data_IF_301469906889
#
_entry.id   IF_301469906889
#
_cell.length_a   1.000
_cell.length_b   1.000
_cell.length_c   1.000
_cell.angle_alpha   90.00
_cell.angle_beta   90.00
_cell.angle_gamma   90.00
#
_symmetry.space_group_name_H-M   'P 1'
#
loop_
_entity.id
_entity.type
_entity.pdbx_description
1 polymer ?
#
# COMPACT_ATOMS: atom_id res chain seq x y z
N UNK A 1 -70.09 29.57 -30.05
CA UNK A 1 -69.79 30.33 -29.43
C UNK A 1 -68.15 29.85 -29.02
N UNK A 2 -67.73 30.33 -29.37
CA UNK A 2 -65.79 29.51 -29.41
C UNK A 2 -65.17 29.70 -28.16
N UNK A 3 -64.81 28.27 -27.66
CA UNK A 3 -63.85 28.11 -26.80
C UNK A 3 -62.09 27.62 -27.36
N UNK A 4 -61.50 28.36 -27.71
CA UNK A 4 -60.09 28.34 -28.37
C UNK A 4 -59.34 27.22 -27.57
N UNK A 5 -58.94 26.54 -28.00
CA UNK A 5 -57.50 26.13 -27.24
C UNK A 5 -56.64 26.73 -27.18
N UNK A 6 -55.85 27.17 -26.32
CA UNK A 6 -54.46 27.62 -26.27
C UNK A 6 -53.91 26.37 -25.65
N UNK A 7 -53.43 25.21 -25.93
CA UNK A 7 -52.43 24.65 -26.08
C UNK A 7 -51.46 25.22 -25.87
N UNK A 8 -50.58 24.88 -24.73
CA UNK A 8 -49.02 25.36 -24.04
C UNK A 8 -48.44 24.32 -24.55
N UNK A 9 -47.71 24.99 -25.61
CA UNK A 9 -46.16 25.01 -26.38
C UNK A 9 -45.71 25.54 -26.66
N UNK A 10 -45.06 26.66 -25.80
CA UNK A 10 -43.78 27.30 -25.91
C UNK A 10 -43.31 26.85 -23.60
N UNK A 11 -42.28 26.00 -24.00
CA UNK A 11 -41.39 25.98 -22.39
C UNK A 11 -40.84 24.53 -22.87
N UNK A 12 -40.96 23.65 -24.25
CA UNK A 12 -40.18 22.38 -23.59
C UNK A 12 -38.73 22.43 -24.30
N UNK A 13 -38.58 23.18 -24.98
CA UNK A 13 -37.59 22.79 -26.70
C UNK A 13 -35.86 23.92 -25.88
N UNK A 14 -36.04 24.91 -24.96
CA UNK A 14 -34.83 24.96 -24.08
C UNK A 14 -34.32 23.96 -23.40
N UNK A 15 -34.92 23.16 -22.70
CA UNK A 15 -34.77 22.54 -21.87
C UNK A 15 -33.62 21.26 -22.24
N UNK A 16 -33.67 20.93 -23.67
CA UNK A 16 -33.41 19.87 -24.67
C UNK A 16 -32.18 20.01 -25.54
N UNK A 17 -31.74 21.43 -25.37
CA UNK A 17 -30.55 21.20 -25.73
C UNK A 17 -28.82 20.83 -24.88
N UNK A 18 -28.95 21.14 -23.42
CA UNK A 18 -28.29 21.18 -22.32
C UNK A 18 -28.65 19.72 -21.99
N UNK A 19 -29.83 18.94 -22.27
CA UNK A 19 -29.75 17.91 -21.68
C UNK A 19 -29.47 16.68 -22.28
N UNK A 20 -28.96 16.85 -23.61
CA UNK A 20 -28.33 16.04 -24.50
C UNK A 20 -26.76 15.95 -24.47
N UNK A 21 -26.41 16.92 -23.93
CA UNK A 21 -24.80 17.25 -24.01
C UNK A 21 -24.27 16.56 -22.56
N UNK A 22 -25.46 17.27 -21.32
CA UNK A 22 -24.93 16.64 -20.17
C UNK A 22 -25.30 15.39 -19.89
N UNK A 23 -26.41 14.56 -20.59
CA UNK A 23 -25.93 12.74 -20.87
C UNK A 23 -25.03 12.14 -21.62
N UNK A 24 -24.51 12.76 -22.56
CA UNK A 24 -23.48 12.82 -23.39
C UNK A 24 -22.40 12.58 -22.45
N UNK A 25 -21.85 13.61 -21.41
CA UNK A 25 -20.84 13.54 -20.99
C UNK A 25 -20.95 12.47 -19.78
N UNK A 26 -22.16 12.82 -18.93
CA UNK A 26 -22.34 11.56 -17.79
C UNK A 26 -21.96 10.21 -18.70
N UNK A 27 -22.30 9.82 -19.21
CA UNK A 27 -22.30 9.15 -20.39
C UNK A 27 -20.60 8.41 -20.86
N UNK A 28 -19.75 9.35 -20.99
CA UNK A 28 -18.38 9.22 -21.53
C UNK A 28 -17.66 9.01 -20.30
N UNK A 29 -17.93 9.42 -19.00
CA UNK A 29 -17.89 9.89 -17.80
C UNK A 29 -18.12 7.90 -17.40
N UNK A 30 -18.95 7.62 -17.12
CA UNK A 30 -19.26 6.37 -16.68
C UNK A 30 -18.76 5.04 -17.90
N UNK A 31 -18.78 5.16 -18.85
CA UNK A 31 -17.90 4.63 -19.73
C UNK A 31 -16.50 4.35 -19.75
N UNK A 32 -15.87 5.63 -19.37
CA UNK A 32 -14.35 5.66 -19.17
C UNK A 32 -13.92 5.24 -17.62
N UNK A 33 -15.19 5.07 -16.63
CA UNK A 33 -14.74 4.80 -14.95
C UNK A 33 -14.95 3.23 -15.24
N UNK A 34 -16.58 2.99 -15.78
CA UNK A 34 -16.29 1.16 -16.21
C UNK A 34 -14.97 0.62 -16.53
N UNK A 35 -14.62 1.07 -18.18
CA UNK A 35 -13.33 0.39 -18.88
C UNK A 35 -12.10 0.73 -17.63
N UNK A 36 -11.76 1.68 -17.12
CA UNK A 36 -11.17 1.70 -15.72
C UNK A 36 -11.04 0.50 -14.99
N UNK A 37 -12.22 0.42 -14.22
CA UNK A 37 -12.75 -0.77 -13.33
C UNK A 37 -12.53 -2.44 -14.33
N UNK A 38 -12.93 -2.16 -15.04
CA UNK A 38 -12.71 -3.62 -16.11
C UNK A 38 -11.02 -3.86 -16.06
N UNK A 39 -10.16 -2.79 -16.32
CA UNK A 39 -9.00 -3.32 -16.72
C UNK A 39 -7.86 -3.54 -15.68
N UNK A 40 -8.61 -2.57 -14.32
CA UNK A 40 -8.37 -3.01 -12.99
C UNK A 40 -8.87 -4.74 -12.38
N UNK A 41 -9.66 -5.03 -12.84
CA UNK A 41 -10.38 -6.03 -12.49
C UNK A 41 -9.77 -7.56 -13.11
N UNK A 42 -9.65 -7.26 -14.17
CA UNK A 42 -9.35 -8.49 -15.34
C UNK A 42 -7.48 -9.40 -14.41
N UNK A 43 -7.86 -10.07 -14.25
CA UNK A 43 -6.48 -10.92 -13.26
C UNK A 43 -5.41 -11.62 -14.28
N UNK A 44 -5.37 -10.46 -15.57
CA UNK A 44 -4.50 -11.01 -16.67
C UNK A 44 -3.09 -10.54 -16.49
N UNK A 45 -2.02 -10.87 -16.76
CA UNK A 45 -0.78 -10.17 -16.96
C UNK A 45 0.02 -10.34 -17.97
N UNK A 46 -0.49 -9.76 -18.85
CA UNK A 46 0.11 -9.28 -20.04
C UNK A 46 0.68 -8.07 -19.93
N UNK A 47 1.63 -7.63 -20.72
CA UNK A 47 2.64 -6.36 -21.72
C UNK A 47 1.98 -5.31 -21.67
N UNK A 48 1.31 -5.57 -22.95
CA UNK A 48 0.24 -4.13 -22.95
C UNK A 48 -1.05 -3.92 -21.95
N UNK A 49 -1.84 -4.90 -21.11
CA UNK A 49 -2.37 -4.99 -20.32
C UNK A 49 -2.05 -4.29 -19.40
N UNK A 50 -0.42 -4.66 -18.68
CA UNK A 50 0.53 -3.80 -18.00
C UNK A 50 0.31 -2.28 -18.09
N UNK A 51 0.78 -2.10 -19.13
CA UNK A 51 1.21 -0.58 -19.24
C UNK A 51 -0.07 0.23 -19.27
N UNK A 52 -1.13 -0.43 -19.82
CA UNK A 52 -2.06 0.37 -19.54
C UNK A 52 -2.66 0.13 -18.47
N UNK A 53 -2.18 -0.40 -17.82
CA UNK A 53 -3.30 -0.15 -15.74
C UNK A 53 -2.40 1.22 -15.13
N UNK A 54 -1.34 1.40 -15.87
CA UNK A 54 0.02 2.12 -15.04
C UNK A 54 -0.18 3.22 -15.80
N UNK A 55 -1.00 3.66 -16.74
CA UNK A 55 -1.23 4.87 -17.48
C UNK A 55 -2.57 5.18 -16.79
N UNK A 56 -3.72 4.56 -16.46
CA UNK A 56 -4.90 4.45 -15.59
C UNK A 56 -4.57 4.63 -14.07
N UNK A 57 -3.36 4.07 -13.23
CA UNK A 57 -3.63 3.80 -11.78
C UNK A 57 -3.27 5.45 -11.41
N UNK A 58 -2.96 6.53 -11.63
CA UNK A 58 -3.26 7.83 -10.79
C UNK A 58 -4.50 7.80 -11.08
N UNK A 59 -5.31 7.88 -11.84
CA UNK A 59 -6.72 8.43 -11.59
C UNK A 59 -7.57 6.96 -10.53
N UNK A 60 -7.34 5.82 -10.68
CA UNK A 60 -7.96 5.20 -9.25
C UNK A 60 -7.04 5.71 -7.98
N UNK A 61 -6.04 5.70 -8.25
CA UNK A 61 -5.26 6.44 -6.59
C UNK A 61 -6.30 7.53 -6.13
N UNK A 62 -6.57 8.30 -7.28
CA UNK A 62 -6.87 9.43 -6.86
C UNK A 62 -8.47 9.64 -6.42
N UNK A 63 -9.07 8.70 -7.37
CA UNK A 63 -10.66 8.32 -6.12
C UNK A 63 -10.51 7.50 -5.29
N UNK A 64 -10.01 6.93 -4.67
CA UNK A 64 -9.27 5.78 -3.36
C UNK A 64 -9.68 4.65 -4.03
N UNK A 65 -9.73 3.89 -5.10
CA UNK A 65 -9.89 2.69 -5.56
C UNK A 65 -8.83 1.79 -5.64
N UNK A 66 -7.92 1.94 -4.75
CA UNK A 66 -6.72 1.12 -4.51
C UNK A 66 -6.61 -0.35 -3.38
N UNK A 67 -8.12 -0.85 -3.55
CA UNK A 67 -8.46 -2.16 -2.58
C UNK A 67 -7.56 -3.40 -3.66
N UNK A 68 -6.89 -3.95 -3.29
CA UNK A 68 -6.48 -5.33 -3.59
C UNK A 68 -6.98 -6.27 -2.94
N UNK A 69 -7.59 -7.39 -4.14
CA UNK A 69 -8.49 -8.63 -3.22
C UNK A 69 -7.89 -9.28 -3.13
N UNK A 70 -6.50 -9.70 -2.75
CA UNK A 70 -5.65 -10.63 -2.28
C UNK A 70 -6.02 -11.02 -1.07
N UNK A 71 -6.77 -10.81 -0.26
CA UNK A 71 -7.34 -11.97 0.65
C UNK A 71 -8.26 -13.04 0.34
N UNK A 72 -8.95 -12.46 -0.74
CA UNK A 72 -9.97 -13.72 -1.06
C UNK A 72 -9.21 -14.11 -3.01
N UNK A 73 -8.06 -13.92 -2.81
CA UNK A 73 -7.27 -15.04 -3.91
C UNK A 73 -7.50 -16.86 -3.31
N UNK A 74 -8.01 -17.07 -4.61
CA UNK A 74 -7.33 -18.81 -4.31
C UNK A 74 -6.19 -19.23 -3.35
N UNK A 75 -5.32 -18.25 -3.83
CA UNK A 75 -3.98 -18.48 -3.45
C UNK A 75 -3.24 -17.46 -2.46
N UNK A 76 -3.79 -17.77 -0.96
CA UNK A 76 -2.88 -16.58 -0.19
C UNK A 76 -1.86 -16.69 -0.30
N UNK A 77 -1.17 -15.43 0.76
CA UNK A 77 0.04 -15.81 1.10
C UNK A 77 0.53 -17.13 1.72
N UNK A 78 1.02 -18.04 1.02
CA UNK A 78 1.80 -19.05 1.91
C UNK A 78 3.34 -18.64 3.06
N UNK A 79 3.62 -17.42 3.14
CA UNK A 79 4.92 -17.26 3.64
C UNK A 79 4.42 -15.75 4.49
N UNK A 80 5.00 -16.13 6.11
CA UNK A 80 4.86 -15.13 7.08
C UNK A 80 6.23 -14.20 6.66
N UNK A 81 6.35 -13.27 6.14
CA UNK A 81 7.13 -12.06 6.20
C UNK A 81 6.88 -10.97 7.27
N UNK A 82 8.42 -10.77 7.97
CA UNK A 82 8.80 -9.50 9.03
C UNK A 82 10.14 -9.34 8.50
N UNK A 83 10.51 -7.98 9.11
CA UNK A 83 11.74 -7.57 8.87
C UNK A 83 12.46 -7.05 10.32
N UNK A 84 13.69 -6.54 10.59
CA UNK A 84 14.57 -6.33 11.48
C UNK A 84 15.42 -5.67 10.87
N UNK A 85 15.97 -4.10 12.09
CA UNK A 85 16.97 -3.32 11.82
C UNK A 85 17.80 -3.79 12.83
N UNK A 86 19.10 -4.17 12.15
CA UNK A 86 20.69 -4.22 12.70
C UNK A 86 21.29 -2.90 12.54
N UNK A 87 21.41 -2.22 13.95
CA UNK A 87 22.48 -0.85 14.21
C UNK A 87 23.60 -1.43 14.54
N UNK A 88 24.39 -0.72 13.46
CA UNK A 88 25.64 -0.94 14.02
C UNK A 88 26.23 0.02 14.51
N UNK A 89 26.49 0.19 15.71
CA UNK A 89 27.58 1.41 16.55
C UNK A 89 28.94 2.02 16.06
N UNK A 90 29.39 3.15 16.23
CA UNK A 90 30.86 3.50 16.20
C UNK A 90 31.43 2.71 17.08
N UNK A 91 31.43 1.84 17.92
CA UNK A 91 32.19 1.30 18.92
C UNK A 91 32.24 -0.53 17.97
N UNK A 92 31.09 -0.66 16.83
CA UNK A 92 31.35 -1.91 16.60
C UNK A 92 29.90 -2.89 16.98
N UNK A 93 29.79 -2.76 18.07
CA UNK A 93 28.67 -3.22 18.66
C UNK A 93 27.27 -3.33 17.29
N UNK A 94 26.63 -4.60 17.71
CA UNK A 94 25.35 -4.68 17.16
C UNK A 94 24.40 -4.76 17.89
N UNK A 95 23.28 -3.68 17.45
CA UNK A 95 22.14 -4.21 18.15
C UNK A 95 20.59 -4.08 17.33
N UNK A 96 19.94 -5.08 17.51
CA UNK A 96 18.71 -5.36 16.98
C UNK A 96 17.43 -4.57 17.26
N UNK A 97 16.89 -4.38 16.28
CA UNK A 97 15.73 -3.97 16.75
C UNK A 97 14.77 -4.51 15.53
N UNK A 98 13.72 -5.32 16.62
CA UNK A 98 12.60 -5.84 16.12
C UNK A 98 11.03 -5.11 16.00
N UNK A 99 10.96 -5.32 14.54
CA UNK A 99 9.55 -4.87 14.74
C UNK A 99 8.39 -4.98 15.43
N UNK A 100 6.81 -4.22 15.54
CA UNK A 100 6.16 -5.09 16.41
C UNK A 100 5.38 -6.55 15.62
N UNK A 101 5.39 -7.16 16.02
CA UNK A 101 4.90 -8.61 15.41
C UNK A 101 3.07 -8.56 15.88
N UNK A 102 2.35 -8.95 15.16
CA UNK A 102 0.80 -8.94 16.13
C UNK A 102 0.78 -9.94 16.79
N UNK A 103 1.57 -11.63 15.92
CA UNK A 103 1.05 -12.54 16.50
C UNK A 103 1.80 -12.51 17.82
N UNK A 104 2.71 -12.09 18.34
CA UNK A 104 3.44 -11.90 19.33
C UNK A 104 3.03 -11.23 20.71
N UNK A 105 1.93 -10.31 20.01
CA UNK A 105 1.67 -9.20 20.64
C UNK A 105 0.18 -9.59 21.91
N UNK A 106 0.00 -9.06 23.31
CA UNK A 106 -1.02 -9.42 23.91
C UNK A 106 -2.61 -9.05 23.02
N UNK A 107 -3.65 -9.37 23.12
CA UNK A 107 -5.00 -8.66 22.27
C UNK A 107 -5.17 -7.42 22.94
N UNK A 108 -4.91 -6.54 23.67
CA UNK A 108 -4.77 -4.99 23.90
C UNK A 108 -3.64 -4.18 23.11
N UNK A 109 -2.63 -5.04 22.97
CA UNK A 109 -1.64 -4.08 22.56
C UNK A 109 -2.10 -4.30 20.89
N UNK A 110 -2.67 -5.30 20.43
CA UNK A 110 -2.78 -6.40 19.61
C UNK A 110 -3.36 -4.84 18.57
N UNK A 111 -4.82 -4.21 18.90
CA UNK A 111 -5.55 -3.20 18.50
C UNK A 111 -5.17 -1.64 18.68
N UNK A 112 -4.05 -0.83 19.40
CA UNK A 112 -3.44 -0.19 19.44
C UNK A 112 -2.12 -0.12 18.42
N UNK A 113 -1.81 -1.13 17.71
CA UNK A 113 -0.44 -1.49 17.11
C UNK A 113 -0.97 -1.86 15.79
N UNK A 114 -1.47 -2.45 15.32
CA UNK A 114 -2.54 -2.83 14.18
C UNK A 114 -2.07 -1.85 12.65
N UNK A 115 -1.92 -0.69 13.28
CA UNK A 115 -1.06 0.24 12.35
C UNK A 115 0.30 -0.24 12.12
N UNK A 116 1.29 -0.83 12.74
CA UNK A 116 2.13 -1.53 12.46
C UNK A 116 2.32 -2.36 11.51
N UNK A 117 1.17 -2.97 11.42
CA UNK A 117 1.19 -4.59 10.40
C UNK A 117 0.96 -3.69 9.01
N UNK A 118 0.17 -2.63 8.90
CA UNK A 118 0.08 -2.12 7.97
C UNK A 118 1.27 -1.28 7.26
N UNK A 119 1.97 -0.88 8.08
CA UNK A 119 3.34 -0.10 7.61
C UNK A 119 4.38 -0.98 7.38
N UNK A 120 4.48 -2.16 7.82
CA UNK A 120 5.03 -3.64 7.65
C UNK A 120 4.82 -4.25 6.37
N UNK A 121 3.51 -4.23 5.92
CA UNK A 121 3.40 -4.34 4.17
C UNK A 121 3.93 -3.63 3.65
N UNK A 122 3.55 -2.31 3.87
CA UNK A 122 3.77 -1.07 2.78
C UNK A 122 5.47 -0.87 2.75
N UNK A 123 6.23 -1.11 3.51
CA UNK A 123 7.53 -1.34 3.51
C UNK A 123 8.31 -2.56 3.12
N UNK A 124 7.58 -3.68 2.43
CA UNK A 124 7.89 -4.83 2.00
C UNK A 124 7.75 -4.98 0.35
N UNK A 125 6.80 -3.65 0.79
CA UNK A 125 6.22 -3.87 -1.21
C UNK A 125 7.61 -3.51 -2.07
N UNK A 126 7.78 -3.83 -3.16
CA UNK A 126 8.96 -4.05 -4.01
C UNK A 126 9.29 -2.53 -4.24
N UNK A 127 8.03 -1.60 -4.70
CA UNK A 127 7.80 -0.37 -5.39
C UNK A 127 8.04 0.90 -4.81
N UNK A 128 8.37 0.33 -3.05
CA UNK A 128 8.33 1.32 -1.79
C UNK A 128 9.65 1.28 -1.02
N UNK A 129 10.96 1.39 -1.85
CA UNK A 129 11.81 1.30 -1.49
C UNK A 129 12.66 2.58 -0.91
N UNK A 130 11.48 3.71 -1.85
CA UNK A 130 12.15 4.94 -0.99
C UNK A 130 11.96 5.00 0.13
N UNK A 131 10.85 4.52 0.69
CA UNK A 131 11.05 4.65 2.31
C UNK A 131 12.09 4.05 3.12
N UNK A 132 12.94 3.17 2.79
CA UNK A 132 13.59 2.23 3.71
C UNK A 132 14.78 3.17 4.12
N UNK A 133 15.42 4.42 3.85
CA UNK A 133 15.77 5.64 4.18
C UNK A 133 15.79 5.79 5.20
N UNK A 134 14.61 6.41 5.44
CA UNK A 134 13.28 6.89 6.28
C UNK A 134 13.37 6.28 7.55
N UNK A 135 12.79 5.03 7.26
CA UNK A 135 12.58 3.73 8.47
C UNK A 135 14.22 3.97 9.14
N UNK A 136 15.06 3.08 8.37
CA UNK A 136 16.29 3.38 8.73
C UNK A 136 17.39 4.73 9.52
N UNK A 137 16.28 5.73 9.07
CA UNK A 137 17.26 6.94 9.96
C UNK A 137 15.96 6.92 11.57
N UNK A 138 15.03 6.55 11.49
CA UNK A 138 13.91 6.64 12.59
C UNK A 138 14.32 5.56 13.85
N UNK A 139 15.02 4.70 12.60
CA UNK A 139 15.54 3.40 13.72
C UNK A 139 17.07 3.96 14.46
N UNK A 140 17.67 4.78 13.90
CA UNK A 140 18.79 5.42 14.06
C UNK A 140 18.92 6.36 15.02
N UNK A 141 17.50 7.20 15.26
CA UNK A 141 17.23 7.97 16.15
C UNK A 141 16.74 7.31 17.90
N UNK A 142 16.50 5.98 17.82
CA UNK A 142 15.86 4.90 18.57
C UNK A 142 16.95 4.79 19.71
N UNK A 143 18.32 4.58 18.52
CA UNK A 143 19.46 4.51 19.41
C UNK A 143 20.66 5.53 19.36
N UNK A 144 20.00 6.33 19.28
CA UNK A 144 20.73 7.84 19.64
C UNK A 144 21.72 7.40 20.97
N UNK A 145 23.16 7.41 21.06
CA UNK A 145 23.80 7.28 22.52
C UNK A 145 24.79 8.74 21.91
N UNK A 146 24.87 9.62 23.13
CA UNK A 146 26.14 10.31 23.21
C UNK A 146 27.68 9.73 22.83
N UNK A 147 27.72 8.73 23.31
CA UNK A 147 29.00 8.05 23.94
C UNK A 147 29.49 7.14 22.72
N UNK A 148 28.02 5.97 21.63
CA UNK A 148 28.46 5.07 21.41
C UNK A 148 27.59 5.63 19.91
N UNK A 149 27.25 6.69 19.28
CA UNK A 149 26.04 6.55 18.07
C UNK A 149 26.24 5.40 16.99
N UNK A 150 24.55 4.98 16.72
CA UNK A 150 24.84 4.25 15.68
C UNK A 150 25.53 5.24 14.27
N UNK A 151 26.26 4.24 13.89
CA UNK A 151 26.99 4.30 12.28
C UNK A 151 26.36 3.81 10.85
N UNK A 152 25.56 3.15 11.07
CA UNK A 152 24.84 2.34 10.02
C UNK A 152 23.88 1.40 10.82
N UNK A 153 22.85 1.91 9.89
CA UNK A 153 21.47 0.99 9.86
C UNK A 153 20.84 -0.08 8.84
N UNK A 154 20.80 -1.22 8.77
CA UNK A 154 20.55 -2.18 7.98
C UNK A 154 19.32 -2.92 8.37
N UNK A 155 18.61 -2.69 7.16
CA UNK A 155 17.10 -3.35 6.96
C UNK A 155 17.31 -4.91 6.55
N UNK A 156 16.19 -5.72 7.24
CA UNK A 156 16.95 -6.99 6.73
C UNK A 156 15.12 -7.42 6.52
N UNK A 157 14.72 -8.17 5.33
CA UNK A 157 13.49 -8.81 5.32
C UNK A 157 13.70 -10.08 6.04
N UNK A 158 12.72 -11.22 6.45
CA UNK A 158 12.93 -12.29 6.59
C UNK A 158 11.04 -13.35 6.42
N UNK A 159 11.40 -14.32 5.63
CA UNK A 159 10.54 -14.79 5.28
C UNK A 159 10.46 -16.35 5.36
N UNK A 160 9.59 -16.95 6.21
CA UNK A 160 9.22 -17.83 6.41
C UNK A 160 8.30 -18.85 6.12
N UNK A 161 8.14 -20.03 6.01
CA UNK A 161 6.89 -20.87 4.91
C UNK A 161 5.78 -20.56 6.13
N UNK A 162 4.44 -20.53 5.48
CA UNK A 162 3.34 -20.97 6.74
C UNK A 162 2.63 -22.36 6.77
N UNK A 163 2.95 -23.10 7.19
CA UNK A 163 2.52 -24.41 7.51
C UNK A 163 0.91 -24.76 7.80
N UNK A 164 -0.02 -24.62 7.09
CA UNK A 164 -1.66 -24.71 7.35
C UNK A 164 -2.08 -25.84 8.91
N UNK A 165 -1.19 -26.92 8.53
CA UNK A 165 -1.23 -27.73 9.95
C UNK A 165 -0.56 -27.49 11.48
N UNK A 166 0.51 -26.25 11.39
CA UNK A 166 1.03 -25.76 12.48
C UNK A 166 0.54 -25.08 12.80
N UNK A 167 -0.23 -24.12 11.84
CA UNK A 167 -0.81 -22.54 12.72
C UNK A 167 -0.69 -21.65 11.74
N UNK A 168 -0.94 -19.99 11.90
CA UNK A 168 -0.71 -19.05 11.47
C UNK A 168 0.95 -18.57 11.31
N UNK A 169 1.35 -19.09 11.75
CA UNK A 169 2.47 -18.38 12.24
C UNK A 169 3.89 -19.64 11.27
N UNK A 170 4.97 -18.78 10.91
CA UNK A 170 5.87 -19.21 10.29
C UNK A 170 7.05 -20.01 11.23
N UNK A 171 7.83 -20.77 10.77
CA UNK A 171 9.32 -20.94 11.92
C UNK A 171 10.07 -20.17 11.50
N UNK A 172 10.22 -18.85 12.73
CA UNK A 172 11.30 -18.30 12.53
C UNK A 172 12.80 -18.92 12.08
N UNK A 173 12.89 -20.16 12.81
CA UNK A 173 14.20 -20.59 12.96
C UNK A 173 14.74 -21.31 11.02
N UNK A 174 13.31 -21.22 10.37
CA UNK A 174 13.72 -21.55 8.67
C UNK A 174 13.38 -20.56 7.86
N UNK A 175 13.21 -18.78 8.70
CA UNK A 175 13.19 -18.33 7.58
C UNK A 175 14.40 -17.91 6.83
N UNK A 176 14.27 -17.23 5.58
CA UNK A 176 14.76 -16.92 4.61
C UNK A 176 15.08 -15.82 5.38
N UNK A 177 16.69 -14.91 5.02
CA UNK A 177 16.77 -12.85 4.93
C UNK A 177 17.16 -12.87 4.04
N UNK A 178 16.84 -11.51 3.61
CA UNK A 178 16.73 -10.40 2.28
C UNK A 178 17.18 -9.03 2.89
N UNK A 179 18.51 -9.04 2.63
CA UNK A 179 18.79 -7.60 3.14
C UNK A 179 18.06 -6.42 2.05
N UNK A 180 17.21 -5.70 2.57
CA UNK A 180 16.75 -4.42 2.12
C UNK A 180 17.07 -3.30 1.77
N UNK A 181 17.84 -3.13 2.37
CA UNK A 181 18.65 -1.54 2.26
C UNK A 181 19.46 -1.64 3.95
N UNK A 182 20.34 -0.35 3.50
CA UNK A 182 21.35 0.02 4.68
C UNK A 182 22.07 1.57 4.56
N UNK A 183 21.40 2.58 5.34
CA UNK A 183 22.06 3.73 5.41
C UNK A 183 23.10 3.79 6.46
N UNK A 184 24.18 4.58 6.01
CA UNK A 184 25.14 5.43 6.79
C UNK A 184 24.48 6.18 7.26
N UNK A 185 24.48 6.77 8.44
CA UNK A 185 23.56 7.35 9.32
C UNK A 185 24.93 8.81 9.76
N UNK A 186 24.59 9.68 9.23
CA UNK A 186 25.17 10.87 9.44
C UNK A 186 24.46 11.53 10.72
N UNK A 187 25.93 12.69 11.43
CA UNK A 187 24.88 13.30 12.89
C UNK A 187 23.47 14.04 12.50
N UNK A 188 23.09 14.76 11.31
CA UNK A 188 22.38 15.52 10.86
C UNK A 188 20.85 14.59 11.09
N UNK A 189 21.19 13.03 11.08
CA UNK A 189 20.12 12.21 10.60
C UNK A 189 19.43 11.95 12.41
N UNK A 190 20.35 12.30 13.58
CA UNK A 190 20.02 11.85 14.54
C UNK A 190 19.40 13.28 15.58
N UNK A 191 19.33 14.24 14.89
CA UNK A 191 18.30 14.77 15.09
C UNK A 191 16.84 15.39 15.19
#
# INVERSE_FOLDING_TARGET
MFIKQICGKQGRDERSGNSSLRTKIIAAFITFHITVLLLFAIPIDIAPLRAARSLVAPYMRCIGMTETWDMFAPDPKSAEQFFQAIVVTKSGQYKLYSFPRMEQLPLTERYRKERYRKFGESLLCSDCSGLWPDVERAVARLYADPVDPPERVILIKYESPIDPKKGAVGDDLAAKSTILGGVRVQPEDLQ
#
